data_IF_333409086242
#
_entry.id   IF_333409086242
#
_cell.length_a   1.000
_cell.length_b   1.000
_cell.length_c   1.000
_cell.angle_alpha   90.00
_cell.angle_beta   90.00
_cell.angle_gamma   90.00
#
_symmetry.space_group_name_H-M   'P 1'
#
loop_
_entity.id
_entity.type
_entity.pdbx_description
1 polymer ?
#
# COMPACT_ATOMS: atom_id res chain seq x y z
N UNK A 1 10.12 13.26 -25.16
CA UNK A 1 8.61 13.54 -24.18
C UNK A 1 8.69 13.96 -22.54
N UNK A 2 9.90 14.01 -22.17
CA UNK A 2 10.09 13.78 -20.76
C UNK A 2 9.83 14.83 -19.78
N UNK A 3 10.24 16.17 -20.25
CA UNK A 3 10.54 17.22 -19.57
C UNK A 3 9.13 17.67 -18.95
N UNK A 4 7.53 17.95 -20.02
CA UNK A 4 6.43 18.17 -19.79
C UNK A 4 5.93 17.57 -18.99
N UNK A 5 5.92 15.95 -19.07
CA UNK A 5 5.29 15.08 -18.57
C UNK A 5 5.30 15.33 -16.85
N UNK A 6 6.98 15.34 -16.90
CA UNK A 6 7.36 15.40 -15.38
C UNK A 6 6.94 16.72 -14.58
N UNK A 7 6.85 17.54 -15.49
CA UNK A 7 6.39 19.23 -14.93
C UNK A 7 5.18 19.55 -15.03
N UNK A 8 4.32 18.56 -15.71
CA UNK A 8 2.56 18.14 -15.36
C UNK A 8 2.71 17.85 -14.25
N UNK A 9 2.96 16.62 -13.79
CA UNK A 9 2.85 15.40 -12.86
C UNK A 9 3.23 16.38 -11.09
N UNK A 10 4.58 17.51 -11.54
CA UNK A 10 5.02 18.25 -10.22
C UNK A 10 3.83 19.57 -9.43
N UNK A 11 2.76 19.97 -10.93
CA UNK A 11 2.09 21.02 -10.88
C UNK A 11 0.98 20.31 -10.02
N UNK A 12 0.43 19.54 -10.35
CA UNK A 12 -0.71 18.47 -10.34
C UNK A 12 -0.98 18.08 -8.51
N UNK A 13 0.30 17.71 -8.65
CA UNK A 13 0.69 17.09 -6.96
C UNK A 13 0.44 18.54 -6.16
N UNK A 14 1.19 19.78 -6.49
CA UNK A 14 1.44 20.63 -5.60
C UNK A 14 0.03 21.75 -5.81
N UNK A 15 -0.56 21.72 -6.47
CA UNK A 15 -1.76 22.65 -6.88
C UNK A 15 -2.69 22.33 -6.63
N UNK A 16 -3.00 20.97 -6.98
CA UNK A 16 -4.21 20.16 -6.64
C UNK A 16 -4.74 19.09 -5.57
N UNK A 17 -3.28 18.81 -5.42
CA UNK A 17 -3.30 17.93 -4.12
C UNK A 17 -2.59 18.49 -3.26
N UNK A 18 -2.16 19.86 -3.01
CA UNK A 18 -1.88 20.53 -1.92
C UNK A 18 -0.45 19.61 -1.37
N UNK A 19 0.33 18.93 -2.06
CA UNK A 19 1.49 18.07 -1.24
C UNK A 19 3.15 18.89 -1.81
N UNK A 20 3.19 19.91 -0.84
CA UNK A 20 4.26 20.82 -1.20
C UNK A 20 5.41 20.24 -0.34
N UNK A 21 6.58 19.88 -0.95
CA UNK A 21 7.63 19.09 -0.44
C UNK A 21 7.70 17.81 0.21
N UNK A 22 6.74 17.15 -0.34
CA UNK A 22 6.50 15.87 0.03
C UNK A 22 7.29 14.52 -0.22
N UNK A 23 7.52 13.84 0.06
CA UNK A 23 8.71 12.35 -0.24
C UNK A 23 6.85 10.93 -1.23
N UNK A 24 6.79 11.86 -2.48
CA UNK A 24 6.00 11.13 -3.13
C UNK A 24 6.33 10.07 -4.17
N UNK A 25 5.99 9.19 -4.38
CA UNK A 25 5.86 7.93 -5.58
C UNK A 25 5.10 7.58 -6.25
N UNK A 26 4.85 7.98 -7.67
CA UNK A 26 3.73 8.15 -8.61
C UNK A 26 3.32 6.58 -9.12
N UNK A 27 2.47 5.62 -8.83
CA UNK A 27 2.49 4.38 -9.36
C UNK A 27 0.97 4.48 -9.95
N UNK A 28 1.14 3.31 -10.64
CA UNK A 28 0.00 3.35 -11.63
C UNK A 28 -1.56 2.02 -10.76
N UNK A 29 -1.65 3.29 -9.62
CA UNK A 29 -3.01 2.89 -8.64
C UNK A 29 -2.14 2.41 -7.35
N UNK A 30 -3.25 1.74 -6.48
CA UNK A 30 -2.79 1.59 -5.07
C UNK A 30 -2.53 0.03 -5.07
N UNK A 31 -3.01 -0.69 -6.03
CA UNK A 31 -2.44 -2.03 -5.96
C UNK A 31 -1.11 -2.45 -6.52
N UNK A 32 -0.35 -1.18 -7.28
CA UNK A 32 1.04 -1.43 -7.52
C UNK A 32 1.70 -0.55 -6.24
N UNK A 33 1.11 0.31 -5.81
CA UNK A 33 1.83 1.04 -4.17
C UNK A 33 1.81 -0.57 -3.82
N UNK A 34 0.98 -0.60 -3.37
CA UNK A 34 1.27 -1.92 -1.91
C UNK A 34 2.26 -2.93 -2.60
N UNK A 35 2.39 -3.46 -3.49
CA UNK A 35 3.07 -4.85 -4.34
C UNK A 35 4.67 -3.71 -4.21
N UNK A 36 4.90 -2.25 -4.47
CA UNK A 36 5.80 -2.21 -3.87
C UNK A 36 5.84 -2.38 -2.51
N UNK A 37 5.28 -1.92 -1.60
CA UNK A 37 5.66 -1.46 -0.16
C UNK A 37 5.98 -2.80 -0.09
N UNK A 38 5.46 -4.16 0.01
CA UNK A 38 5.59 -5.13 0.48
C UNK A 38 7.02 -5.79 -0.02
N UNK A 39 7.52 -5.12 -1.26
CA UNK A 39 8.94 -5.44 -1.68
C UNK A 39 9.67 -5.03 -0.82
N UNK A 40 9.37 -3.63 -0.63
CA UNK A 40 10.60 -2.78 0.26
C UNK A 40 10.48 -3.28 1.88
N UNK A 41 9.57 -4.02 2.19
CA UNK A 41 9.53 -3.96 3.61
C UNK A 41 9.53 -5.47 3.77
N UNK A 42 9.26 -6.38 3.42
CA UNK A 42 9.34 -7.79 3.72
C UNK A 42 10.04 -8.73 2.72
N UNK A 43 10.83 -9.85 2.88
CA UNK A 43 11.25 -10.64 2.09
C UNK A 43 10.75 -12.07 2.23
N UNK A 44 10.73 -13.29 1.41
CA UNK A 44 10.40 -14.21 1.31
C UNK A 44 10.50 -15.01 2.49
N UNK A 45 9.43 -15.53 3.07
CA UNK A 45 9.41 -16.15 4.80
C UNK A 45 8.92 -15.37 5.98
N UNK A 46 8.70 -14.28 5.87
CA UNK A 46 8.72 -13.13 6.65
C UNK A 46 6.76 -13.24 7.13
N UNK A 47 6.96 -13.01 8.21
CA UNK A 47 5.11 -13.09 9.06
C UNK A 47 4.67 -11.91 9.11
N UNK A 48 3.57 -11.68 8.52
CA UNK A 48 2.48 -10.30 8.27
C UNK A 48 1.52 -10.65 9.13
N UNK A 49 0.67 -9.37 10.27
CA UNK A 49 -0.71 -9.72 10.57
C UNK A 49 -1.80 -8.76 9.59
N UNK A 50 -2.60 -9.26 9.67
CA UNK A 50 -3.46 -8.31 8.57
C UNK A 50 -4.97 -8.69 9.74
N UNK A 51 -6.28 -7.81 9.56
CA UNK A 51 -7.35 -7.81 10.87
C UNK A 51 -8.75 -7.75 9.49
N UNK A 52 -9.44 -8.67 9.98
CA UNK A 52 -10.73 -8.72 9.03
C UNK A 52 -11.92 -7.67 9.31
N UNK A 53 -12.72 -7.74 8.72
CA UNK A 53 -12.47 -7.48 6.92
C UNK A 53 -11.40 -6.98 6.42
N UNK A 54 -10.38 -7.64 5.61
CA UNK A 54 -8.86 -6.89 4.74
C UNK A 54 -9.64 -7.01 3.76
N UNK A 55 -9.03 -6.31 2.62
CA UNK A 55 -8.41 -6.12 1.14
C UNK A 55 -8.12 -7.38 0.80
N UNK A 56 -9.01 -7.96 -0.06
CA UNK A 56 -8.41 -9.16 -0.52
C UNK A 56 -6.70 -9.12 -1.74
N UNK A 57 -7.06 -7.96 -2.34
CA UNK A 57 -6.41 -7.38 -2.94
C UNK A 57 -4.64 -7.84 -1.99
N UNK A 58 -4.25 -6.94 -0.82
CA UNK A 58 -3.69 -6.89 -0.08
C UNK A 58 -2.84 -8.35 0.36
N UNK A 59 -3.84 -9.73 0.45
CA UNK A 59 -3.59 -11.00 0.74
C UNK A 59 -2.83 -11.60 0.07
N UNK A 60 -3.50 -11.54 -1.58
CA UNK A 60 -2.69 -12.36 -3.08
C UNK A 60 -1.21 -11.22 -3.07
N UNK A 61 -1.43 -10.05 -2.37
CA UNK A 61 0.23 -9.45 -2.92
C UNK A 61 1.06 -10.38 -1.64
N UNK A 62 0.61 -10.34 -0.47
CA UNK A 62 1.70 -10.63 0.25
C UNK A 62 1.56 -12.26 -0.39
N UNK A 63 0.99 -13.35 -0.63
CA UNK A 63 1.42 -14.24 -1.46
C UNK A 63 2.26 -13.81 -2.57
N UNK A 64 1.68 -13.74 -3.77
CA UNK A 64 2.42 -13.31 -4.78
C UNK A 64 4.05 -13.15 -4.41
N UNK A 65 4.20 -12.29 -3.54
CA UNK A 65 5.94 -12.17 -3.17
C UNK A 65 6.56 -13.11 -2.07
N UNK A 66 6.39 -14.25 -2.15
CA UNK A 66 6.94 -14.77 -1.18
C UNK A 66 6.30 -14.67 0.49
N UNK A 67 5.46 -14.00 1.06
CA UNK A 67 5.10 -13.81 2.34
C UNK A 67 4.04 -14.65 2.20
N UNK A 68 4.40 -16.19 2.88
CA UNK A 68 2.77 -16.88 2.82
C UNK A 68 2.73 -16.98 4.55
N UNK A 69 3.64 -16.70 5.15
CA UNK A 69 2.89 -16.59 7.25
C UNK A 69 1.84 -15.37 7.67
N UNK A 70 0.95 -15.38 6.87
CA UNK A 70 0.04 -14.28 6.94
C UNK A 70 -1.05 -14.76 8.21
N UNK A 71 -1.07 -13.82 9.23
CA UNK A 71 -1.86 -14.24 10.62
C UNK A 71 -3.02 -13.01 10.34
N UNK A 72 -4.22 -13.35 10.54
CA UNK A 72 -5.61 -12.95 10.31
C UNK A 72 -6.22 -12.75 11.70
N UNK A 73 -6.46 -11.38 12.61
CA UNK A 73 -6.91 -11.23 13.35
C UNK A 73 -8.37 -10.67 13.40
N UNK A 74 -9.06 -10.71 14.35
CA UNK A 74 -10.35 -10.08 14.44
C UNK A 74 -9.88 -8.52 13.90
N UNK A 75 -11.24 -7.90 13.65
CA UNK A 75 -11.27 -6.42 13.83
C UNK A 75 -12.32 -6.21 14.50
N UNK A 76 -13.08 -4.81 14.81
CA UNK A 76 -14.13 -4.55 15.57
C UNK A 76 -15.04 -4.33 14.19
N UNK A 77 -16.67 -4.94 14.23
CA UNK A 77 -17.59 -4.94 13.05
C UNK A 77 -18.04 -3.67 12.71
N UNK A 78 -18.03 -2.53 13.48
CA UNK A 78 -18.87 -1.19 13.70
C UNK A 78 -17.51 0.02 12.98
N UNK A 79 -15.91 -0.16 13.89
CA UNK A 79 -15.16 0.51 13.83
C UNK A 79 -14.09 -0.04 12.88
N UNK A 80 -13.83 -1.03 12.38
CA UNK A 80 -13.08 -1.43 11.28
C UNK A 80 -11.84 -1.87 12.05
N UNK A 81 -11.34 -1.37 13.02
CA UNK A 81 -10.23 -1.28 13.89
C UNK A 81 -9.66 -2.21 14.05
N UNK A 82 -8.32 -2.93 13.89
CA UNK A 82 -8.11 -4.01 14.59
C UNK A 82 -8.51 -4.16 16.50
N UNK A 83 -8.98 -5.39 16.39
CA UNK A 83 -9.30 -6.02 17.79
C UNK A 83 -8.36 -7.22 18.33
N UNK A 84 -7.91 -6.93 19.18
CA UNK A 84 -6.84 -8.02 19.60
C UNK A 84 -7.58 -8.55 20.44
N UNK A 85 -8.86 -8.19 20.86
CA UNK A 85 -9.33 -8.58 22.30
C UNK A 85 -8.88 -7.85 23.22
#
# INVERSE_FOLDING_TARGET
>A
MDLLNHCFFVLQLNEENKLYKSSVMVTAGANQAFVNLVLTLCDAGDSVVMFAPYYFNAYMSFQMTGVTNILVGPGDPKTLHPDPG
#
